data_IF_599088459608
#
_entry.id   IF_599088459608
#
_cell.length_a   1.000
_cell.length_b   1.000
_cell.length_c   1.000
_cell.angle_alpha   90.00
_cell.angle_beta   90.00
_cell.angle_gamma   90.00
#
_symmetry.space_group_name_H-M   'P 1'
#
loop_
_entity.id
_entity.type
_entity.pdbx_description
1 polymer ?
#
# COMPACT_ATOMS: atom_id res chain seq x y z
N UNK A 1 -3.57 -33.33 3.91
CA UNK A 1 -2.87 -31.95 3.56
C UNK A 1 -4.25 -31.34 2.55
N UNK A 2 -4.54 -30.61 3.85
CA UNK A 2 -6.04 -29.80 3.07
C UNK A 2 -5.85 -28.93 1.89
N UNK A 3 -6.18 -28.96 1.02
CA UNK A 3 -6.33 -27.98 -0.33
C UNK A 3 -6.53 -26.14 0.28
N UNK A 4 -5.68 -25.85 -0.45
CA UNK A 4 -5.62 -24.23 0.90
C UNK A 4 -6.19 -23.24 0.21
N UNK A 5 -7.15 -23.91 -0.51
CA UNK A 5 -8.62 -22.87 -1.47
C UNK A 5 -8.13 -21.73 -2.17
N UNK A 6 -6.66 -21.25 -2.76
CA UNK A 6 -5.91 -20.50 -3.35
C UNK A 6 -6.52 -20.70 -4.79
N UNK A 7 -6.77 -20.28 -5.46
CA UNK A 7 -6.81 -19.84 -6.73
C UNK A 7 -5.20 -20.46 -7.42
N UNK A 8 -4.66 -20.99 -8.32
CA UNK A 8 -3.61 -21.04 -9.27
C UNK A 8 -2.87 -19.70 -9.50
N UNK A 9 -3.57 -18.25 -9.72
CA UNK A 9 -3.63 -17.38 -10.30
C UNK A 9 -4.73 -16.38 -9.14
N UNK A 10 -3.62 -15.31 -9.00
CA UNK A 10 -4.63 -14.19 -8.04
C UNK A 10 -3.68 -13.15 -7.92
N UNK A 11 -4.35 -12.14 -7.62
CA UNK A 11 -3.76 -10.81 -7.07
C UNK A 11 -3.86 -10.67 -5.91
N UNK A 12 -2.73 -10.46 -5.02
CA UNK A 12 -3.86 -9.93 -3.41
C UNK A 12 -3.93 -8.36 -3.21
N UNK A 13 -2.80 -7.61 -4.05
CA UNK A 13 -3.26 -5.93 -4.01
C UNK A 13 -2.70 -6.03 -5.65
N UNK A 14 -3.53 -4.91 -6.33
CA UNK A 14 -3.33 -4.21 -7.21
C UNK A 14 -2.88 -2.66 -7.02
N UNK A 15 -1.92 -2.32 -7.94
CA UNK A 15 -1.40 -0.79 -7.67
C UNK A 15 -1.44 -0.15 -9.02
N UNK A 16 -2.55 0.96 -9.41
CA UNK A 16 -2.47 1.61 -10.57
C UNK A 16 -1.83 2.60 -10.63
N UNK A 17 -1.38 3.24 -12.18
CA UNK A 17 -0.44 3.97 -12.37
C UNK A 17 0.70 4.23 -12.83
N UNK A 18 1.30 3.89 -13.72
CA UNK A 18 2.61 3.62 -14.72
C UNK A 18 3.58 5.02 -13.57
N UNK A 19 3.22 6.12 -12.90
CA UNK A 19 4.01 6.82 -12.61
C UNK A 19 4.53 6.11 -11.16
N UNK A 20 3.83 5.63 -10.22
CA UNK A 20 3.87 5.16 -9.14
C UNK A 20 4.88 3.58 -9.16
N UNK A 21 5.10 3.63 -7.93
CA UNK A 21 6.29 2.41 -8.13
C UNK A 21 6.15 1.52 -6.53
N UNK A 22 5.85 0.47 -6.36
CA UNK A 22 6.14 -0.35 -5.24
C UNK A 22 7.51 -0.68 -4.89
N UNK A 23 8.00 -0.07 -3.42
CA UNK A 23 9.01 -0.43 -3.31
C UNK A 23 9.02 -1.65 -2.27
N UNK A 24 7.85 -1.43 -1.42
CA UNK A 24 7.32 -2.41 -0.68
C UNK A 24 6.09 -3.09 -0.24
N UNK A 25 6.09 -3.80 -0.10
CA UNK A 25 4.97 -4.78 0.58
C UNK A 25 5.52 -6.06 1.95
N UNK A 26 4.72 -5.43 2.83
CA UNK A 26 5.33 -6.56 4.41
C UNK A 26 4.30 -6.28 5.55
N UNK A 27 4.66 -7.05 6.08
CA UNK A 27 3.68 -7.18 7.55
C UNK A 27 4.42 -6.00 8.45
N UNK A 28 3.83 -5.88 9.02
CA UNK A 28 3.95 -4.36 10.44
C UNK A 28 4.90 -5.43 11.12
N UNK A 29 5.57 -3.99 11.38
CA UNK A 29 7.00 -4.71 12.37
C UNK A 29 6.12 -5.42 14.06
N UNK A 30 4.65 -4.17 14.21
CA UNK A 30 3.91 -4.38 15.00
C UNK A 30 2.29 -5.20 14.26
N UNK A 31 2.12 -6.03 14.95
CA UNK A 31 0.36 -6.33 15.25
C UNK A 31 0.41 -7.15 13.58
N UNK A 32 -1.08 -7.10 13.01
CA UNK A 32 -1.43 -8.01 11.95
C UNK A 32 -1.85 -7.18 10.73
N UNK A 33 -0.48 -5.69 10.57
CA UNK A 33 -1.58 -5.05 9.57
C UNK A 33 -0.57 -5.05 8.24
N UNK A 34 -0.71 -4.33 7.16
CA UNK A 34 0.08 -4.46 6.01
C UNK A 34 1.00 -2.94 5.79
N UNK A 35 2.66 -3.05 5.69
CA UNK A 35 3.23 -1.86 5.73
C UNK A 35 3.13 -1.87 3.51
N UNK A 36 2.73 -0.85 2.99
CA UNK A 36 2.72 -0.36 1.50
C UNK A 36 3.83 0.88 1.56
N UNK A 37 4.87 0.51 0.86
CA UNK A 37 5.93 1.70 -0.03
C UNK A 37 5.66 1.65 -1.32
N UNK A 38 5.44 2.98 -1.66
CA UNK A 38 5.45 3.58 -2.84
C UNK A 38 6.31 4.60 -3.46
N UNK A 39 6.75 5.25 -4.61
CA UNK A 39 7.38 5.95 -5.03
C UNK A 39 6.91 6.64 -6.29
N UNK A 40 7.20 8.03 -6.21
CA UNK A 40 6.61 8.78 -7.74
C UNK A 40 7.93 9.27 -8.28
N UNK A 41 7.93 8.14 -9.88
CA UNK A 41 9.03 8.25 -11.02
C UNK A 41 8.87 9.80 -11.95
N UNK A 42 7.48 10.44 -11.69
CA UNK A 42 7.52 11.62 -12.06
C UNK A 42 7.37 13.06 -11.08
N UNK A 43 7.52 14.01 -11.95
CA UNK A 43 7.48 15.25 -11.71
C UNK A 43 6.54 16.20 -11.39
N UNK A 44 5.05 15.32 -11.41
CA UNK A 44 3.86 15.57 -10.99
C UNK A 44 3.57 14.75 -9.66
N UNK A 45 1.90 15.43 -9.45
CA UNK A 45 1.20 14.91 -7.98
C UNK A 45 0.46 13.20 -8.35
N UNK A 46 0.57 12.19 -8.04
CA UNK A 46 -0.12 11.01 -8.76
C UNK A 46 -1.17 10.75 -7.69
N UNK A 47 -2.60 10.08 -7.73
CA UNK A 47 -3.13 9.72 -6.66
C UNK A 47 -3.25 8.21 -7.45
N UNK A 48 -3.21 7.36 -6.65
CA UNK A 48 -2.75 5.93 -6.80
C UNK A 48 -4.34 5.15 -7.03
N UNK A 49 -5.02 4.23 -7.54
CA UNK A 49 -5.16 3.33 -7.21
C UNK A 49 -5.31 1.81 -6.65
N UNK A 50 -5.31 1.87 -5.70
CA UNK A 50 -5.11 0.56 -4.83
C UNK A 50 -6.00 -0.31 -4.81
N UNK A 51 -6.53 -1.55 -4.62
CA UNK A 51 -7.30 -2.50 -4.08
C UNK A 51 -6.87 -3.79 -3.64
N UNK A 52 -7.30 -4.02 -2.43
CA UNK A 52 -6.96 -5.54 -1.98
C UNK A 52 -7.80 -6.29 -1.75
N UNK A 53 -7.30 -7.91 -2.31
CA UNK A 53 -8.79 -9.47 -2.63
C UNK A 53 -9.29 -9.12 -1.49
N UNK A 54 -9.05 -9.11 -0.23
CA UNK A 54 -9.57 -9.39 0.93
C UNK A 54 -10.33 -7.97 1.50
N UNK A 55 -10.22 -6.87 0.87
CA UNK A 55 -10.75 -5.30 1.25
C UNK A 55 -10.02 -5.10 2.45
N UNK A 56 -10.25 -3.52 2.37
CA UNK A 56 -8.98 -3.16 3.82
C UNK A 56 -10.28 -2.35 4.41
N UNK A 57 -10.21 -1.89 5.06
CA UNK A 57 -11.13 -0.84 6.32
C UNK A 57 -10.81 0.33 6.38
N UNK A 58 -8.92 0.83 6.48
CA UNK A 58 -8.19 2.05 6.45
C UNK A 58 -7.21 2.20 5.54
N UNK A 59 -6.74 3.04 5.15
CA UNK A 59 -5.43 3.17 4.69
C UNK A 59 -4.86 4.56 5.89
N UNK A 60 -3.64 4.65 6.44
CA UNK A 60 -2.91 5.87 7.10
C UNK A 60 -1.49 6.11 6.80
N UNK A 61 -1.23 6.85 6.53
CA UNK A 61 0.31 7.25 6.21
C UNK A 61 1.18 7.36 7.35
N UNK A 62 2.34 7.10 6.88
CA UNK A 62 3.31 6.52 8.17
C UNK A 62 4.61 6.54 7.44
N UNK A 63 5.43 7.15 8.93
CA UNK A 63 7.12 7.66 8.33
C UNK A 63 7.59 6.05 8.16
N UNK A 64 8.85 6.20 7.57
CA UNK A 64 9.76 5.08 7.43
C UNK A 64 9.73 4.08 8.21
N UNK A 65 9.75 4.44 9.36
CA UNK A 65 9.78 3.29 10.93
C UNK A 65 8.34 2.82 11.18
N UNK A 66 7.06 3.46 10.26
CA UNK A 66 5.98 2.41 10.61
C UNK A 66 5.21 3.39 11.29
N UNK A 67 5.93 4.29 11.48
CA UNK A 67 4.89 5.10 13.10
C UNK A 67 3.66 5.82 12.21
N UNK A 68 2.35 5.79 12.47
CA UNK A 68 1.19 6.53 11.66
C UNK A 68 1.19 8.10 12.15
N UNK A 69 1.01 8.58 11.07
CA UNK A 69 0.53 9.90 11.17
C UNK A 69 -0.80 10.19 11.94
N UNK A 70 -1.90 9.10 12.29
CA UNK A 70 -2.91 9.08 13.10
C UNK A 70 -3.93 9.57 12.41
N UNK A 71 -4.08 10.27 11.07
CA UNK A 71 -5.17 10.61 10.61
C UNK A 71 -5.15 9.32 9.03
N UNK A 72 -6.31 8.96 8.86
CA UNK A 72 -6.88 8.36 7.80
C UNK A 72 -7.05 9.00 6.56
N UNK A 73 -6.73 8.43 5.69
CA UNK A 73 -6.76 8.66 3.76
C UNK A 73 -7.46 7.74 3.31
N UNK A 74 -8.40 8.30 2.81
CA UNK A 74 -9.28 7.65 1.52
C UNK A 74 -8.59 7.28 0.22
N UNK A 75 -7.26 7.56 0.04
CA UNK A 75 -6.45 7.91 -0.99
C UNK A 75 -4.95 7.75 -0.76
N UNK A 76 -4.53 6.55 -1.29
CA UNK A 76 -2.79 6.93 -1.75
C UNK A 76 -2.49 8.29 -2.66
N UNK A 77 -1.72 9.03 -2.36
CA UNK A 77 -1.31 10.29 -3.02
C UNK A 77 0.24 9.90 -2.88
N UNK A 78 1.11 10.74 -3.81
CA UNK A 78 2.15 11.10 -3.99
C UNK A 78 2.38 12.42 -4.39
N UNK A 79 3.34 12.92 -3.86
CA UNK A 79 4.24 14.15 -4.00
C UNK A 79 4.74 13.66 -5.39
N UNK A 80 5.35 15.27 -6.26
CA UNK A 80 6.12 15.14 -6.93
C UNK A 80 7.43 14.09 -6.53
N UNK A 81 8.05 13.47 -7.01
CA UNK A 81 9.57 12.49 -6.46
C UNK A 81 9.13 12.00 -5.19
N UNK A 82 8.12 11.85 -4.54
CA UNK A 82 7.91 11.35 -2.93
C UNK A 82 8.24 9.92 -3.22
N UNK A 83 8.56 9.72 -2.00
CA UNK A 83 8.63 8.35 -0.90
C UNK A 83 7.68 8.43 -0.13
N UNK A 84 6.82 7.72 0.26
CA UNK A 84 5.76 7.57 0.44
C UNK A 84 5.24 6.29 1.37
N UNK A 85 5.12 5.88 3.26
CA UNK A 85 5.17 4.98 3.49
C UNK A 85 3.15 4.66 4.01
N UNK A 86 2.54 3.75 3.90
CA UNK A 86 1.22 3.64 4.13
C UNK A 86 0.95 2.23 5.35
N UNK A 87 0.05 2.51 6.11
CA UNK A 87 -0.50 1.11 6.54
C UNK A 87 -1.65 1.12 6.57
N UNK A 88 -1.76 -0.38 5.46
CA UNK A 88 -2.99 -0.94 5.02
C UNK A 88 -3.88 -2.33 6.57
N UNK A 89 -5.01 -1.44 6.51
CA UNK A 89 -5.80 -2.42 7.69
C UNK A 89 -7.02 -2.97 7.31
#
# INVERSE_FOLDING_TARGET
>A
WTDAGLAESGSFFTVGDGRAAVSTVKKAEEGDRIVLRLYNRSGEPVRVPFTAASGYDRIRHADLLERSSGEETPVIELAPYAIETYIIE
#
